data_IF_424368692704
#
_entry.id   IF_424368692704
#
_cell.length_a   1.000
_cell.length_b   1.000
_cell.length_c   1.000
_cell.angle_alpha   90.00
_cell.angle_beta   90.00
_cell.angle_gamma   90.00
#
_symmetry.space_group_name_H-M   'P 1'
#
loop_
_entity.id
_entity.type
_entity.pdbx_description
1 polymer ?
#
# COMPACT_ATOMS: atom_id res chain seq x y z
N UNK A 1 11.85 -3.63 9.17
CA UNK A 1 10.21 -3.91 8.68
C UNK A 1 9.25 -3.54 9.51
N UNK A 2 8.91 -3.18 10.18
CA UNK A 2 7.73 -2.62 10.72
C UNK A 2 7.06 -1.30 9.71
N UNK A 3 7.87 -0.38 10.19
CA UNK A 3 7.49 1.09 9.17
C UNK A 3 7.50 0.68 7.44
N UNK A 4 7.94 -0.41 6.86
CA UNK A 4 8.37 -1.00 5.80
C UNK A 4 6.72 -1.13 5.73
N UNK A 5 6.03 -1.97 6.25
CA UNK A 5 4.62 -2.48 6.10
C UNK A 5 4.14 -1.24 6.50
N UNK A 6 3.60 -0.46 7.10
CA UNK A 6 2.95 0.63 7.04
C UNK A 6 2.96 1.27 6.15
N UNK A 7 4.28 2.01 5.66
CA UNK A 7 4.68 2.80 4.32
C UNK A 7 3.83 2.40 3.13
N UNK A 8 3.82 1.21 2.74
CA UNK A 8 3.49 -0.05 2.12
C UNK A 8 1.47 0.17 1.95
N UNK A 9 1.42 0.50 3.29
CA UNK A 9 -0.26 -0.22 3.26
C UNK A 9 -0.96 1.80 3.39
N UNK A 10 -0.20 2.96 3.87
CA UNK A 10 0.02 4.17 3.99
C UNK A 10 0.09 5.31 2.42
N UNK A 11 1.03 4.45 1.82
CA UNK A 11 1.13 5.31 0.51
C UNK A 11 0.22 5.37 -0.53
N UNK A 12 -0.76 4.47 -0.82
CA UNK A 12 -1.93 4.40 -1.84
C UNK A 12 -2.96 4.97 -0.75
N UNK A 13 -2.94 4.90 0.17
CA UNK A 13 -3.92 5.66 1.31
C UNK A 13 -3.76 7.06 1.16
N UNK A 14 -2.16 7.58 1.39
CA UNK A 14 -2.14 9.18 1.08
C UNK A 14 -2.56 9.68 -0.17
N UNK A 15 -2.23 8.78 -1.01
CA UNK A 15 -2.16 8.97 -2.92
C UNK A 15 -3.83 9.32 -2.72
N UNK A 16 -4.63 8.40 -2.24
CA UNK A 16 -5.84 8.13 -2.38
C UNK A 16 -6.82 9.55 -1.84
N UNK A 17 -6.05 9.93 -0.81
CA UNK A 17 -6.54 11.51 0.45
C UNK A 17 -5.77 12.49 -0.88
N UNK A 18 -5.07 12.74 -0.92
CA UNK A 18 -4.51 14.02 -1.71
C UNK A 18 -5.46 14.10 -3.22
N UNK A 19 -5.54 13.02 -4.12
CA UNK A 19 -6.34 12.67 -5.01
C UNK A 19 -7.67 13.23 -5.15
N UNK A 20 -8.27 12.74 -3.92
CA UNK A 20 -10.10 12.44 -3.38
C UNK A 20 -10.31 13.64 -3.03
N UNK A 21 -9.73 14.26 -2.40
CA UNK A 21 -10.09 16.09 -1.71
C UNK A 21 -9.51 16.91 -2.32
N UNK A 22 -7.77 16.81 -2.93
CA UNK A 22 -7.82 17.94 -3.43
C UNK A 22 -7.80 17.74 -5.29
N UNK A 23 -8.32 16.52 -5.54
CA UNK A 23 -7.93 16.70 -7.34
C UNK A 23 -8.72 18.01 -7.84
N UNK A 24 -9.21 18.59 -7.55
CA UNK A 24 -9.62 19.62 -8.26
C UNK A 24 -8.51 20.98 -8.33
N UNK A 25 -8.14 20.60 -7.00
CA UNK A 25 -6.71 21.57 -6.92
C UNK A 25 -5.77 21.21 -7.94
N UNK A 26 -5.23 19.96 -7.62
CA UNK A 26 -4.01 19.56 -8.62
C UNK A 26 -4.10 19.33 -9.98
N UNK A 27 -5.59 19.16 -10.34
CA UNK A 27 -6.17 18.93 -11.54
C UNK A 27 -6.09 17.61 -12.10
N UNK A 28 -6.28 17.06 -12.78
CA UNK A 28 -6.41 15.35 -13.48
C UNK A 28 -4.88 15.14 -13.66
N UNK A 29 -3.81 15.73 -14.14
CA UNK A 29 -2.87 15.11 -14.59
C UNK A 29 -2.37 15.04 -12.77
N UNK A 30 -1.84 15.93 -12.10
CA UNK A 30 -1.58 15.81 -11.18
C UNK A 30 -2.31 14.41 -10.00
N UNK A 31 -3.59 14.25 -10.08
CA UNK A 31 -4.06 13.23 -9.41
C UNK A 31 -3.73 11.88 -10.45
N UNK A 32 -3.67 11.63 -11.14
CA UNK A 32 -2.83 10.61 -12.10
C UNK A 32 -1.58 9.88 -11.26
N UNK A 33 -0.25 11.40 -11.01
CA UNK A 33 1.06 11.05 -10.85
C UNK A 33 1.04 10.79 -9.39
N UNK A 34 0.02 11.61 -8.19
CA UNK A 34 0.20 11.28 -7.87
C UNK A 34 0.17 9.61 -6.87
N UNK A 35 -1.00 9.23 -7.41
CA UNK A 35 -1.76 8.07 -7.41
C UNK A 35 -1.01 6.99 -7.62
N UNK A 36 -0.23 6.71 -9.02
CA UNK A 36 0.96 6.47 -9.24
C UNK A 36 1.68 6.06 -8.67
N UNK A 37 2.56 7.48 -8.43
CA UNK A 37 3.30 7.38 -7.53
C UNK A 37 3.60 6.48 -6.01
N UNK A 38 2.16 7.29 -5.47
CA UNK A 38 1.69 6.17 -3.72
C UNK A 38 1.92 4.68 -4.77
N UNK A 39 1.17 4.12 -5.60
CA UNK A 39 1.09 2.50 -5.38
C UNK A 39 2.70 2.04 -5.94
N UNK A 40 3.23 3.05 -6.51
CA UNK A 40 4.87 2.60 -6.87
C UNK A 40 5.61 2.04 -5.82
N UNK A 41 5.48 3.41 -5.17
CA UNK A 41 6.20 2.98 -3.68
C UNK A 41 6.04 1.68 -2.99
N UNK A 42 4.66 1.65 -2.85
CA UNK A 42 4.12 0.42 -1.92
C UNK A 42 4.92 -0.84 -3.09
N UNK A 43 4.44 -0.78 -3.89
CA UNK A 43 5.26 -1.94 -4.74
C UNK A 43 6.50 -2.11 -4.66
N UNK A 44 7.85 -1.27 -5.24
CA UNK A 44 8.90 -0.75 -4.76
C UNK A 44 9.33 -1.72 -2.97
N UNK A 45 8.65 -1.08 -2.23
CA UNK A 45 9.01 -1.56 -0.73
C UNK A 45 7.93 -2.60 -0.60
N UNK A 46 7.07 -3.54 -1.01
CA UNK A 46 6.98 -4.28 -1.36
C UNK A 46 7.74 -5.61 -2.00
N UNK A 47 8.47 -5.16 -2.74
CA UNK A 47 9.93 -5.93 -3.43
C UNK A 47 10.92 -6.14 -2.39
N UNK A 48 11.14 -5.18 -1.66
CA UNK A 48 12.16 -4.95 -0.84
C UNK A 48 11.87 -6.08 0.15
N UNK A 49 10.34 -6.20 0.70
CA UNK A 49 9.99 -6.96 2.01
C UNK A 49 10.07 -8.71 1.20
N UNK A 50 9.72 -8.69 0.04
CA UNK A 50 10.14 -9.90 -0.32
C UNK A 50 11.24 -10.58 -0.54
N UNK A 51 11.89 -9.82 -0.65
CA UNK A 51 13.55 -9.88 -0.84
C UNK A 51 14.36 -10.67 0.61
N UNK A 52 13.53 -9.78 1.72
CA UNK A 52 13.94 -10.13 2.53
C UNK A 52 13.46 -11.90 3.18
N UNK A 53 12.09 -11.57 2.98
CA UNK A 53 11.69 -12.91 3.32
C UNK A 53 11.51 -14.40 2.83
N UNK A 54 11.66 -13.82 1.43
CA UNK A 54 11.70 -15.04 0.58
C UNK A 54 12.73 -15.50 -0.09
N UNK A 55 14.04 -14.58 -0.31
CA UNK A 55 15.38 -14.78 -0.79
C UNK A 55 16.25 -14.63 0.33
N UNK A 56 16.46 -13.63 1.06
CA UNK A 56 17.46 -13.80 2.12
C UNK A 56 16.98 -14.51 3.81
N UNK A 57 15.76 -15.51 3.86
CA UNK A 57 15.26 -16.23 4.79
C UNK A 57 15.02 -15.62 6.12
N UNK A 58 14.72 -14.25 6.31
CA UNK A 58 14.45 -13.36 6.81
C UNK A 58 12.87 -14.36 7.37
N UNK A 59 12.85 -13.80 9.07
CA UNK A 59 11.55 -14.38 9.85
C UNK A 59 9.79 -13.90 9.76
N UNK A 60 8.94 -14.75 9.67
CA UNK A 60 7.76 -14.00 9.49
C UNK A 60 7.94 -12.81 10.90
N UNK A 61 7.26 -11.76 10.36
CA UNK A 61 6.85 -10.58 11.21
C UNK A 61 5.68 -10.58 11.93
N UNK A 62 5.05 -10.59 13.05
CA UNK A 62 4.12 -10.39 14.20
C UNK A 62 3.85 -9.57 14.77
N UNK A 63 3.47 -8.33 14.56
CA UNK A 63 3.75 -7.08 15.29
C UNK A 63 2.19 -5.89 15.55
N UNK A 64 1.89 -5.54 16.75
CA UNK A 64 0.94 -4.74 16.60
C UNK A 64 1.38 -3.33 16.69
N UNK A 65 0.23 -2.80 16.03
CA UNK A 65 0.32 -1.43 15.66
C UNK A 65 -0.72 -0.41 16.62
N UNK A 66 -1.30 -0.82 16.73
CA UNK A 66 -2.64 -0.48 18.30
C UNK A 66 -3.58 -0.92 18.65
N UNK A 67 -3.49 -1.14 19.89
CA UNK A 67 -4.54 -1.69 20.84
C UNK A 67 -5.72 -1.15 20.80
N UNK A 68 -6.80 -1.67 20.19
CA UNK A 68 -7.97 -0.70 20.12
C UNK A 68 -9.11 -1.22 21.53
N UNK A 69 -8.58 -2.33 22.09
CA UNK A 69 -9.57 -3.07 23.37
C UNK A 69 -8.55 -3.77 24.03
N UNK A 70 -9.01 -3.70 25.74
CA UNK A 70 -8.74 -4.78 26.42
C UNK A 70 -9.84 -5.59 27.03
N UNK A 71 -10.26 -6.12 27.28
CA UNK A 71 -11.69 -6.87 28.26
C UNK A 71 -10.76 -8.22 29.05
N UNK A 72 -11.31 -8.20 29.94
CA UNK A 72 -10.76 -9.80 30.99
C UNK A 72 -9.89 -10.43 30.65
N UNK A 73 -8.24 -9.66 30.38
CA UNK A 73 -7.60 -10.04 29.71
C UNK A 73 -6.97 -10.22 27.99
N UNK A 74 -8.00 -10.37 27.68
CA UNK A 74 -8.01 -10.53 25.69
C UNK A 74 -7.84 -9.03 25.36
N UNK A 75 -7.04 -8.86 24.47
CA UNK A 75 -6.17 -7.86 24.06
C UNK A 75 -7.07 -7.53 22.57
N UNK A 76 -7.31 -6.61 22.11
CA UNK A 76 -7.90 -6.80 20.92
C UNK A 76 -7.02 -5.80 19.61
N UNK A 77 -6.33 -6.27 19.18
CA UNK A 77 -4.57 -5.35 18.45
C UNK A 77 -4.98 -5.19 16.89
N UNK A 78 -4.71 -4.25 16.62
CA UNK A 78 -5.13 -3.78 15.12
C UNK A 78 -2.95 -4.09 14.90
N UNK A 79 -2.88 -5.04 13.88
CA UNK A 79 -1.37 -5.32 13.79
C UNK A 79 -0.85 -6.05 12.63
N UNK A 80 -0.09 -6.43 12.51
CA UNK A 80 0.57 -7.06 10.90
C UNK A 80 0.94 -8.67 11.25
N UNK A 81 0.44 -8.97 10.40
CA UNK A 81 1.27 -10.59 10.37
C UNK A 81 1.63 -10.89 9.03
N UNK A 82 2.63 -10.44 8.81
CA UNK A 82 3.86 -10.96 7.71
C UNK A 82 4.42 -11.54 7.15
N UNK A 83 3.87 -12.98 6.50
CA UNK A 83 4.77 -14.15 5.84
C UNK A 83 5.06 -14.34 4.88
N UNK A 84 5.80 -15.23 4.45
CA UNK A 84 5.86 -15.43 2.94
C UNK A 84 5.04 -15.59 1.94
N UNK A 85 3.75 -16.04 2.10
CA UNK A 85 2.50 -15.71 1.36
C UNK A 85 1.92 -14.32 1.46
N UNK A 86 1.72 -13.93 2.44
CA UNK A 86 1.87 -12.45 2.52
C UNK A 86 2.21 -11.64 1.95
N UNK A 87 3.19 -11.81 1.53
CA UNK A 87 4.76 -10.85 1.22
C UNK A 87 4.37 -11.18 -0.45
N UNK A 88 3.81 -11.76 -0.93
CA UNK A 88 3.30 -12.53 -2.40
C UNK A 88 2.47 -11.76 -2.92
N UNK A 89 1.49 -11.86 -1.43
CA UNK A 89 0.57 -10.95 -2.35
C UNK A 89 0.35 -9.89 -2.09
N UNK A 90 1.20 -8.90 -1.01
CA UNK A 90 1.49 -7.27 -1.18
C UNK A 90 2.09 -6.95 -2.45
N UNK A 91 2.64 -8.20 -3.05
CA UNK A 91 3.66 -8.09 -4.29
C UNK A 91 2.75 -8.06 -6.03
N UNK A 92 2.08 -8.92 -5.46
CA UNK A 92 1.00 -9.41 -6.38
C UNK A 92 0.07 -7.80 -6.67
N UNK A 93 -0.54 -8.02 -5.62
CA UNK A 93 -1.33 -6.29 -5.57
C UNK A 93 -1.27 -5.51 -5.77
N UNK A 94 0.08 -5.13 -5.31
CA UNK A 94 0.53 -3.82 -5.70
C UNK A 94 1.01 -3.57 -6.88
N UNK A 95 1.57 -4.81 -7.84
CA UNK A 95 2.50 -4.77 -9.22
C UNK A 95 1.15 -4.59 -9.77
N UNK A 96 -0.07 -5.33 -10.16
CA UNK A 96 -1.40 -5.44 -11.04
C UNK A 96 -2.44 -3.62 -10.33
N UNK A 97 -2.09 -3.16 -9.00
CA UNK A 97 -2.33 -2.54 -9.20
C UNK A 97 -1.63 -0.70 -9.88
N UNK A 98 -0.81 -1.07 -9.99
CA UNK A 98 0.13 -0.01 -10.51
C UNK A 98 -0.44 -0.19 -12.14
N UNK A 99 -0.47 -0.96 -12.92
CA UNK A 99 -0.93 -1.75 -14.28
C UNK A 99 -1.80 -1.19 -14.34
N UNK A 100 -3.17 -1.29 -13.39
CA UNK A 100 -4.33 -0.74 -13.45
C UNK A 100 -4.43 1.15 -13.13
N UNK A 101 -3.44 1.89 -12.72
CA UNK A 101 -3.21 3.27 -12.26
C UNK A 101 -2.42 3.43 -13.80
N UNK A 102 -1.83 3.11 -14.53
CA UNK A 102 -1.12 3.14 -15.57
C UNK A 102 -2.52 3.52 -16.68
N UNK A 103 -3.09 1.95 -16.91
CA UNK A 103 -3.93 2.02 -17.86
C UNK A 103 -4.90 3.07 -17.31
N UNK A 104 -5.55 3.36 -16.49
CA UNK A 104 -6.58 4.50 -16.32
C UNK A 104 -6.44 5.69 -17.20
N UNK A 105 -4.97 6.11 -17.13
CA UNK A 105 -4.85 7.48 -17.55
C UNK A 105 -5.34 7.29 -19.16
N UNK A 106 -4.85 6.40 -20.05
CA UNK A 106 -5.56 6.41 -21.28
C UNK A 106 -6.83 6.14 -21.57
N UNK A 107 -7.29 5.13 -20.40
CA UNK A 107 -9.06 4.48 -20.19
C UNK A 107 -9.84 6.01 -19.82
N UNK A 108 -9.30 6.71 -18.87
CA UNK A 108 -10.26 7.64 -18.25
C UNK A 108 -10.11 9.13 -19.43
N UNK A 109 -9.54 9.02 -20.48
CA UNK A 109 -8.94 10.09 -21.08
C UNK A 109 -9.94 10.97 -21.40
N UNK A 110 -11.18 10.43 -21.96
CA UNK A 110 -11.88 11.48 -22.71
C UNK A 110 -13.40 11.23 -21.79
N UNK A 111 -13.23 11.11 -20.55
CA UNK A 111 -13.56 11.44 -19.10
C UNK A 111 -13.66 12.97 -18.44
N UNK A 112 -14.80 13.59 -18.23
CA UNK A 112 -14.91 14.97 -17.52
C UNK A 112 -14.42 15.32 -16.18
N UNK A 113 -14.27 14.07 -15.28
CA UNK A 113 -14.17 13.86 -13.99
C UNK A 113 -15.29 14.91 -12.81
#
# INVERSE_FOLDING_TARGET
MANVYLAIVLAPLAAALIAGLFGKAIGRAGAHWVTILGVGVSFVLSLVALNDLVFEGGEPYNGTVYRWASMGGIYFEVGFLVDRLTVLMMTVVTFVSLCVHVYTIGYMHDDDG
#
